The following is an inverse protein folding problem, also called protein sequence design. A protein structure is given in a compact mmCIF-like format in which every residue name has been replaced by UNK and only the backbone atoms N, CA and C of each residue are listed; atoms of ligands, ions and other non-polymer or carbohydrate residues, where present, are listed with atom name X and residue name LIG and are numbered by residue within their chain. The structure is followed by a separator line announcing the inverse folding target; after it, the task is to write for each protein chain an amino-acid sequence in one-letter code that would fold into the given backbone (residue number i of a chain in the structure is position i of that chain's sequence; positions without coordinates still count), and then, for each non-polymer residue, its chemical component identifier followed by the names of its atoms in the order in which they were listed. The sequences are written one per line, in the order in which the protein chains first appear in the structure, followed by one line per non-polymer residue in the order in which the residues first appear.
data_IF_077213206417
#
_entry.id   IF_077213206417
#
_cell.length_a   1.000
_cell.length_b   1.000
_cell.length_c   1.000
_cell.angle_alpha   90.00
_cell.angle_beta   90.00
_cell.angle_gamma   90.00
#
_symmetry.space_group_name_H-M   'P 1'
#
loop_
_entity.id
_entity.type
_entity.pdbx_description
1 polymer ?
#
# COMPACT_ATOMS: atom_id res chain seq x y z
N UNK A 1 11.73 24.24 -11.43
CA UNK A 1 10.98 24.91 -12.26
C UNK A 1 10.58 23.92 -13.27
N UNK A 2 9.59 22.96 -13.89
CA UNK A 2 9.09 22.33 -15.12
C UNK A 2 8.24 21.26 -14.75
N UNK A 3 6.98 21.64 -14.12
CA UNK A 3 6.15 20.70 -14.23
C UNK A 3 5.28 20.28 -15.67
N UNK A 4 6.21 19.35 -16.06
CA UNK A 4 5.80 18.52 -16.97
C UNK A 4 3.98 17.99 -16.51
N UNK A 5 3.28 18.82 -17.21
CA UNK A 5 1.80 18.45 -17.17
C UNK A 5 1.86 17.16 -17.49
N UNK A 6 1.00 16.12 -16.73
CA UNK A 6 1.28 14.93 -17.01
C UNK A 6 -0.45 15.13 -17.03
N UNK A 7 -1.17 14.82 -18.45
CA UNK A 7 -2.56 14.90 -18.71
C UNK A 7 -2.57 13.58 -18.19
N UNK A 8 -4.21 13.54 -17.72
CA UNK A 8 -5.17 12.91 -17.38
C UNK A 8 -5.04 11.08 -17.65
N UNK A 9 -3.93 10.46 -16.60
CA UNK A 9 -3.86 9.29 -16.86
C UNK A 9 -5.17 8.35 -17.37
N UNK A 10 -5.48 8.30 -18.17
CA UNK A 10 -6.37 7.56 -18.49
C UNK A 10 -6.67 6.34 -17.48
N UNK A 11 -7.56 5.79 -16.66
CA UNK A 11 -7.64 4.68 -16.02
C UNK A 11 -8.31 3.41 -17.19
N UNK A 12 -7.23 2.13 -17.48
CA UNK A 12 -7.90 1.54 -18.18
C UNK A 12 -9.43 0.65 -17.64
N UNK A 13 -9.77 0.59 -16.51
CA UNK A 13 -10.95 0.35 -15.85
C UNK A 13 -11.38 1.58 -15.04
N UNK A 14 -12.81 1.40 -14.83
CA UNK A 14 -13.76 2.30 -14.35
C UNK A 14 -14.68 1.39 -13.84
N UNK A 15 -15.34 1.33 -12.11
CA UNK A 15 -16.29 0.93 -11.79
C UNK A 15 -17.58 1.11 -12.36
N UNK A 16 -18.47 0.33 -12.93
CA UNK A 16 -19.76 0.41 -13.17
C UNK A 16 -20.52 1.53 -12.99
N UNK A 17 -21.50 2.34 -13.54
CA UNK A 17 -22.54 2.89 -12.85
C UNK A 17 -23.45 2.44 -12.13
N UNK A 18 -24.25 2.62 -11.29
CA UNK A 18 -25.10 1.69 -10.54
C UNK A 18 -26.82 2.25 -10.48
N UNK A 19 -27.46 1.60 -11.65
CA UNK A 19 -28.62 2.40 -12.11
C UNK A 19 -29.36 1.53 -11.52
N UNK A 20 -29.48 0.26 -10.44
CA UNK A 20 -30.32 -0.45 -9.79
C UNK A 20 -30.27 -0.79 -8.47
N UNK A 21 -30.56 -1.37 -7.74
CA UNK A 21 -30.51 -2.93 -6.49
C UNK A 21 -29.59 -3.56 -7.21
N UNK A 22 -29.64 -4.27 -8.52
CA UNK A 22 -29.49 -5.22 -9.37
C UNK A 22 -28.22 -5.27 -9.76
N UNK A 23 -27.88 -3.99 -9.85
CA UNK A 23 -26.32 -3.73 -10.23
C UNK A 23 -25.65 -3.56 -8.89
N UNK A 24 -26.04 -3.49 -8.01
CA UNK A 24 -25.09 -3.36 -7.05
C UNK A 24 -24.67 -5.00 -6.69
N UNK A 25 -25.11 -5.88 -6.91
CA UNK A 25 -25.33 -7.42 -6.50
C UNK A 25 -25.40 -7.81 -5.33
N UNK A 26 -25.75 -7.11 -4.59
CA UNK A 26 -26.95 -7.03 -2.93
C UNK A 26 -28.24 -7.22 -3.20
N UNK A 27 -28.43 -8.17 -2.04
CA UNK A 27 -29.62 -8.53 -2.08
C UNK A 27 -30.87 -6.46 -1.45
N UNK A 28 -31.96 -6.90 -1.48
CA UNK A 28 -32.74 -5.86 -1.09
C UNK A 28 -32.33 -5.60 0.66
N UNK A 29 -32.88 -7.06 0.89
CA UNK A 29 -32.95 -7.13 2.74
C UNK A 29 -31.35 -6.81 2.97
N UNK A 30 -30.31 -7.78 2.79
CA UNK A 30 -28.87 -6.82 2.91
C UNK A 30 -28.73 -4.98 3.10
N UNK A 31 -29.07 -4.37 1.72
CA UNK A 31 -29.35 -3.18 2.03
C UNK A 31 -30.28 -2.43 3.12
N UNK A 32 -31.45 -2.82 3.42
CA UNK A 32 -32.50 -2.57 4.39
C UNK A 32 -31.57 -2.58 5.85
N UNK A 33 -30.53 -3.74 5.90
CA UNK A 33 -30.26 -4.28 6.90
C UNK A 33 -29.00 -3.42 7.47
N UNK A 34 -28.65 -2.65 6.45
CA UNK A 34 -27.18 -2.06 6.77
C UNK A 34 -27.77 -0.69 6.71
N UNK A 35 -28.85 0.11 5.95
CA UNK A 35 -29.29 1.61 6.19
C UNK A 35 -30.00 1.39 7.80
N UNK A 36 -30.05 0.39 8.30
CA UNK A 36 -31.12 0.16 9.47
C UNK A 36 -29.65 0.57 10.46
N UNK A 37 -28.64 -0.36 10.39
CA UNK A 37 -27.41 -0.05 11.47
C UNK A 37 -27.05 1.31 11.31
N UNK A 38 -27.12 1.82 10.23
CA UNK A 38 -26.52 3.43 10.28
C UNK A 38 -26.84 4.52 10.74
N UNK A 39 -28.30 4.12 10.20
CA UNK A 39 -29.43 5.02 11.56
C UNK A 39 -28.95 4.68 13.01
N UNK A 40 -29.64 3.23 13.39
CA UNK A 40 -29.22 2.86 14.70
C UNK A 40 -28.14 3.83 15.53
N UNK A 41 -26.69 3.37 14.97
CA UNK A 41 -25.48 4.56 15.78
C UNK A 41 -25.17 6.33 15.36
N UNK A 42 -26.00 6.65 13.96
CA UNK A 42 -25.76 7.86 14.05
C UNK A 42 -26.85 8.52 14.47
N UNK A 43 -28.06 7.81 14.81
CA UNK A 43 -29.59 8.80 15.08
C UNK A 43 -30.47 9.21 14.12
N UNK A 44 -30.73 10.87 13.95
CA UNK A 44 -31.35 11.16 13.09
C UNK A 44 -30.42 11.36 11.81
N UNK A 45 -30.67 11.18 10.62
CA UNK A 45 -29.67 10.95 9.53
C UNK A 45 -30.82 11.44 8.17
N UNK A 46 -30.21 12.72 7.12
CA UNK A 46 -31.19 12.70 5.85
C UNK A 46 -30.89 11.31 4.74
N UNK A 47 -31.94 11.51 4.15
CA UNK A 47 -31.67 10.39 2.74
C UNK A 47 -30.36 10.30 2.24
N UNK A 48 -30.09 11.75 1.95
CA UNK A 48 -28.68 12.04 1.69
C UNK A 48 -27.60 11.29 2.81
N UNK A 49 -27.48 11.27 3.65
CA UNK A 49 -26.31 11.09 4.67
C UNK A 49 -26.61 9.59 4.52
N UNK A 50 -27.65 9.09 4.44
CA UNK A 50 -27.25 7.32 4.47
C UNK A 50 -26.74 7.25 3.25
N UNK A 51 -27.58 7.60 2.07
CA UNK A 51 -26.85 7.34 0.58
C UNK A 51 -25.62 7.79 0.57
N UNK A 52 -24.75 8.95 1.78
CA UNK A 52 -23.53 8.70 1.38
C UNK A 52 -22.92 7.90 2.01
N UNK A 53 -23.06 7.46 3.28
CA UNK A 53 -23.03 6.38 4.16
C UNK A 53 -22.63 4.81 3.69
N UNK A 54 -23.48 4.95 2.92
CA UNK A 54 -23.62 3.67 1.93
C UNK A 54 -22.96 3.65 0.80
N UNK A 55 -22.34 4.67 0.26
CA UNK A 55 -21.75 4.71 -1.29
C UNK A 55 -22.50 4.55 -1.89
N UNK A 56 -24.13 4.98 -2.28
CA UNK A 56 -24.68 4.24 -2.99
C UNK A 56 -25.80 5.31 -3.44
N UNK A 57 -26.16 5.48 -4.52
CA UNK A 57 -26.78 6.67 -5.29
C UNK A 57 -28.40 6.48 -4.62
N UNK A 58 -28.86 7.71 -4.02
CA UNK A 58 -30.01 7.78 -3.50
C UNK A 58 -31.45 7.66 -4.32
N UNK A 59 -31.42 8.24 -5.71
CA UNK A 59 -32.45 7.81 -6.32
C UNK A 59 -32.92 6.71 -6.51
N UNK A 60 -31.52 5.63 -7.45
CA UNK A 60 -31.52 4.17 -7.58
C UNK A 60 -31.68 3.43 -6.93
N UNK A 61 -31.11 3.66 -5.61
CA UNK A 61 -31.32 2.46 -4.16
C UNK A 61 -31.28 2.94 -3.69
N UNK A 62 -30.96 3.98 -2.90
CA UNK A 62 -31.44 4.24 -1.68
C UNK A 62 -32.58 4.63 -1.22
N UNK A 63 -33.41 5.71 -2.01
CA UNK A 63 -34.75 5.77 -1.61
C UNK A 63 -35.78 5.15 -1.77
N UNK A 64 -35.45 3.33 -2.64
CA UNK A 64 -36.09 2.45 -3.02
C UNK A 64 -36.34 1.83 -1.16
N UNK A 65 -35.00 1.51 -0.54
CA UNK A 65 -34.59 1.13 0.15
C UNK A 65 -35.59 1.47 1.60
N UNK A 66 -35.55 3.05 1.79
CA UNK A 66 -36.11 4.29 2.59
C UNK A 66 -37.63 3.92 2.77
N UNK A 67 -38.13 3.72 1.55
CA UNK A 67 -39.56 3.63 1.19
C UNK A 67 -40.29 2.34 1.98
N UNK A 68 -39.35 1.45 1.36
CA UNK A 68 -39.22 0.03 2.14
C UNK A 68 -39.36 -0.37 3.78
N UNK A 69 -38.36 0.31 4.48
CA UNK A 69 -38.53 0.82 5.43
C UNK A 69 -39.72 1.04 6.02
N UNK A 70 -39.46 2.89 5.71
CA UNK A 70 -41.43 3.67 6.03
C UNK A 70 -42.40 2.77 6.34
N UNK A 71 -42.64 2.01 5.11
CA UNK A 71 -43.71 1.06 4.78
C UNK A 71 -43.83 0.13 5.71
N UNK A 72 -42.77 -0.56 6.65
CA UNK A 72 -42.74 -1.42 7.21
C UNK A 72 -42.56 -0.83 8.79
N UNK A 73 -42.64 0.26 8.40
CA UNK A 73 -42.82 1.05 10.34
C UNK A 73 -41.39 0.91 10.67
N UNK A 74 -39.72 0.71 10.23
CA UNK A 74 -38.65 0.35 10.61
C UNK A 74 -37.86 1.41 11.16
N UNK A 75 -38.50 2.98 10.44
CA UNK A 75 -38.27 4.27 10.08
C UNK A 75 -39.24 4.82 10.04
N UNK A 76 -39.11 6.62 10.43
CA UNK A 76 -39.91 7.58 10.13
C UNK A 76 -39.65 8.46 9.85
N UNK A 77 -40.00 9.50 9.15
CA UNK A 77 -39.92 10.60 9.00
C UNK A 77 -40.22 11.83 9.63
N UNK A 78 -39.34 12.26 10.62
CA UNK A 78 -39.75 13.47 11.30
C UNK A 78 -39.54 14.61 11.08
N UNK A 79 -39.11 15.19 9.75
CA UNK A 79 -39.19 16.49 8.96
C UNK A 79 -38.16 16.45 7.27
N UNK A 80 -38.46 17.68 6.95
CA UNK A 80 -37.78 17.76 5.93
C UNK A 80 -37.13 18.76 5.36
N UNK A 81 -36.11 18.84 4.73
CA UNK A 81 -34.82 20.27 4.92
C UNK A 81 -35.25 20.85 3.47
N UNK A 82 -36.21 20.30 2.80
CA UNK A 82 -36.06 20.93 1.12
C UNK A 82 -36.93 19.58 0.37
N UNK A 83 -36.82 20.18 -0.73
CA UNK A 83 -37.76 19.78 -1.85
C UNK A 83 -37.19 17.76 -1.89
N UNK A 84 -37.94 16.77 -2.31
CA UNK A 84 -37.80 15.45 -2.37
C UNK A 84 -36.96 15.07 -1.19
N UNK A 85 -37.46 13.47 -1.07
CA UNK A 85 -37.39 12.39 -0.26
C UNK A 85 -35.63 12.30 0.20
N UNK A 86 -34.62 12.63 -0.72
CA UNK A 86 -32.99 12.91 -0.14
C UNK A 86 -33.09 13.93 0.76
N UNK A 87 -33.76 14.52 1.05
CA UNK A 87 -33.91 15.39 2.34
C UNK A 87 -34.17 15.31 3.44
N UNK A 88 -35.74 14.16 3.35
CA UNK A 88 -36.42 13.64 4.26
C UNK A 88 -35.39 13.58 5.94
N UNK A 89 -35.86 13.76 6.87
CA UNK A 89 -34.79 13.26 8.24
C UNK A 89 -35.84 11.92 8.64
N UNK A 90 -35.06 10.85 8.32
CA UNK A 90 -35.53 9.67 8.94
C UNK A 90 -34.69 9.57 10.37
N UNK A 91 -35.69 8.88 11.06
CA UNK A 91 -35.39 8.60 12.21
C UNK A 91 -36.09 6.92 12.60
N UNK A 92 -34.81 5.91 13.02
CA UNK A 92 -35.33 4.64 13.65
C UNK A 92 -36.21 4.23 14.37
N UNK A 93 -37.51 3.51 14.52
CA UNK A 93 -38.22 3.29 15.20
C UNK A 93 -37.88 2.07 16.47
N UNK A 94 -39.14 1.91 16.90
CA UNK A 94 -37.99 0.80 18.04
C UNK A 94 -38.18 -0.47 17.41
N UNK A 95 -38.92 -0.46 16.50
CA UNK A 95 -39.13 -2.13 15.41
C UNK A 95 -37.97 -2.26 14.75
N UNK A 96 -37.70 -1.23 13.78
CA UNK A 96 -36.12 -1.01 13.11
C UNK A 96 -35.13 -1.84 13.84
N UNK A 97 -34.88 -0.65 15.45
CA UNK A 97 -33.96 -0.59 16.32
C UNK A 97 -33.40 -2.29 17.05
N UNK A 98 -34.77 -3.17 16.97
CA UNK A 98 -34.62 -4.53 17.52
C UNK A 98 -34.46 -5.03 16.02
N UNK A 99 -34.37 -4.78 14.96
CA UNK A 99 -34.35 -5.55 13.73
C UNK A 99 -32.36 -5.08 13.76
N UNK A 100 -31.81 -3.92 13.61
CA UNK A 100 -30.35 -3.69 13.31
C UNK A 100 -29.78 -4.47 14.89
N UNK A 101 -30.50 -4.21 16.25
CA UNK A 101 -29.59 -5.49 17.09
C UNK A 101 -29.37 -6.90 16.46
N UNK A 102 -30.52 -7.24 16.20
CA UNK A 102 -30.34 -8.51 15.79
C UNK A 102 -29.22 -9.09 14.37
N UNK A 103 -29.17 -7.90 13.82
CA UNK A 103 -28.40 -7.98 12.87
C UNK A 103 -26.64 -7.46 13.15
N UNK A 104 -26.89 -6.96 14.35
CA UNK A 104 -25.41 -6.39 14.86
C UNK A 104 -25.05 -8.09 15.63
N UNK A 105 -25.79 -9.08 15.66
CA UNK A 105 -25.37 -10.17 16.34
C UNK A 105 -24.43 -10.86 15.01
N UNK A 106 -25.08 -10.61 13.83
CA UNK A 106 -23.92 -11.25 12.88
C UNK A 106 -23.19 -10.38 11.99
N UNK A 107 -23.17 -9.44 12.30
CA UNK A 107 -21.77 -8.26 12.07
C UNK A 107 -22.16 -7.02 12.46
N UNK A 108 -21.42 -6.20 12.85
CA UNK A 108 -21.25 -5.06 13.72
C UNK A 108 -20.44 -3.96 12.11
N UNK A 109 -20.02 -4.69 11.24
CA UNK A 109 -19.98 -3.59 10.03
C UNK A 109 -20.68 -2.50 9.55
N UNK A 110 -20.61 -1.56 8.98
CA UNK A 110 -21.09 0.04 8.91
C UNK A 110 -19.97 1.11 8.16
N UNK A 111 -20.74 0.97 6.93
CA UNK A 111 -19.61 1.92 6.25
C UNK A 111 -20.54 1.25 4.54
N UNK A 112 -19.62 2.21 3.64
CA UNK A 112 -20.03 1.60 2.48
C UNK A 112 -20.47 0.19 2.05
N UNK A 113 -21.29 0.16 0.99
CA UNK A 113 -22.07 -1.45 1.14
C UNK A 113 -20.65 -2.09 0.38
N UNK A 114 -20.68 -3.61 0.87
CA UNK A 114 -19.77 -3.86 0.36
C UNK A 114 -19.98 -4.56 -1.14
N UNK A 115 -18.83 -4.98 -1.84
CA UNK A 115 -18.70 -5.10 -3.39
C UNK A 115 -19.02 -6.77 -3.28
N UNK A 116 -19.91 -7.09 -4.25
CA UNK A 116 -19.86 -8.98 -4.06
C UNK A 116 -18.29 -9.31 -4.53
N UNK A 117 -17.70 -10.59 -3.95
CA UNK A 117 -16.62 -11.26 -4.31
C UNK A 117 -16.06 -11.51 -5.54
N UNK A 118 -17.35 -11.96 -6.58
CA UNK A 118 -16.80 -12.01 -7.98
C UNK A 118 -16.52 -11.14 -8.82
N UNK A 119 -17.36 -9.75 -7.94
CA UNK A 119 -17.14 -8.31 -8.81
C UNK A 119 -15.50 -7.84 -8.08
N UNK A 120 -15.23 -8.24 -7.28
CA UNK A 120 -14.03 -7.46 -6.59
C UNK A 120 -12.80 -8.75 -7.68
N UNK A 121 -12.88 -9.73 -7.99
CA UNK A 121 -12.02 -10.69 -8.23
C UNK A 121 -11.92 -10.33 -10.06
N UNK A 122 -12.86 -9.88 -10.49
CA UNK A 122 -12.91 -9.50 -12.06
C UNK A 122 -12.46 -7.92 -12.33
N UNK A 123 -12.62 -6.62 -11.71
CA UNK A 123 -12.07 -5.58 -11.24
C UNK A 123 -10.31 -5.99 -11.38
N UNK A 124 -9.88 -7.05 -10.28
CA UNK A 124 -8.33 -6.93 -9.86
C UNK A 124 -8.00 -7.32 -10.92
N UNK A 125 -8.42 -8.56 -11.73
CA UNK A 125 -7.60 -9.52 -13.01
C UNK A 125 -7.40 -7.91 -14.19
N UNK A 126 -8.80 -7.10 -14.06
CA UNK A 126 -8.62 -6.73 -15.31
C UNK A 126 -7.71 -5.34 -15.40
N UNK A 127 -7.69 -4.67 -14.19
CA UNK A 127 -6.92 -3.54 -13.61
C UNK A 127 -5.26 -4.16 -13.45
N UNK A 128 -5.21 -5.71 -12.96
CA UNK A 128 -3.65 -6.84 -12.68
C UNK A 128 -2.80 -6.43 -13.97
N UNK A 129 -3.15 -6.67 -15.60
CA UNK A 129 -2.49 -6.77 -16.99
C UNK A 129 -1.79 -5.88 -17.28
N UNK A 130 -1.74 -4.20 -17.03
CA UNK A 130 -1.65 -3.26 -17.18
C UNK A 130 -0.60 -2.36 -16.85
N UNK A 131 0.71 -3.31 -16.57
CA UNK A 131 2.20 -2.50 -15.72
C UNK A 131 2.78 -2.11 -16.37
N UNK A 132 2.78 -0.87 -16.51
CA UNK A 132 4.22 -0.10 -17.00
C UNK A 132 5.53 -0.63 -17.77
N UNK A 133 5.61 -0.65 -19.02
CA UNK A 133 6.51 -1.27 -19.54
C UNK A 133 7.62 -0.37 -19.24
N UNK A 134 8.90 -0.88 -18.38
CA UNK A 134 10.26 -0.58 -17.93
C UNK A 134 11.24 -0.30 -19.23
N UNK A 135 11.53 0.89 -19.48
CA UNK A 135 12.91 1.16 -20.55
C UNK A 135 14.02 1.72 -19.70
N UNK A 136 15.25 1.75 -20.40
CA UNK A 136 16.29 1.58 -19.68
C UNK A 136 16.45 3.44 -19.77
N UNK A 137 15.64 4.35 -20.17
CA UNK A 137 16.07 5.62 -20.15
C UNK A 137 14.70 6.27 -18.83
N UNK A 138 13.46 5.47 -18.27
CA UNK A 138 12.74 5.67 -17.38
C UNK A 138 13.23 5.16 -16.12
N UNK A 139 14.19 4.37 -16.02
CA UNK A 139 14.97 3.66 -15.30
C UNK A 139 16.36 4.40 -14.69
N UNK A 140 17.29 4.97 -15.96
CA UNK A 140 18.23 6.09 -15.49
C UNK A 140 17.36 7.23 -14.96
N UNK A 141 16.27 7.70 -15.21
CA UNK A 141 15.35 9.05 -14.34
C UNK A 141 14.87 8.58 -13.25
N UNK A 142 14.09 7.53 -12.50
CA UNK A 142 13.88 7.20 -11.82
C UNK A 142 14.87 6.70 -10.77
N UNK A 143 16.18 6.29 -10.99
CA UNK A 143 16.87 5.64 -10.00
C UNK A 143 17.98 6.68 -10.17
N UNK A 144 17.69 8.29 -10.56
CA UNK A 144 18.85 9.19 -10.42
C UNK A 144 19.76 9.83 -9.47
N UNK A 145 18.68 9.26 -8.20
CA UNK A 145 19.25 9.83 -7.06
C UNK A 145 19.75 8.59 -6.27
N UNK A 146 19.64 7.54 -6.89
CA UNK A 146 20.57 6.69 -6.38
C UNK A 146 22.17 6.24 -6.96
N UNK A 147 22.94 5.91 -6.56
CA UNK A 147 24.25 5.59 -7.03
C UNK A 147 24.38 4.14 -6.86
N UNK A 148 24.52 3.29 -8.25
CA UNK A 148 24.08 2.10 -8.07
C UNK A 148 25.23 1.84 -9.12
N UNK A 149 25.77 0.60 -9.07
CA UNK A 149 26.34 -0.21 -10.21
C UNK A 149 25.62 -0.48 -11.41
N UNK A 150 26.34 -0.23 -12.46
CA UNK A 150 25.61 -1.22 -14.14
C UNK A 150 25.13 -2.21 -13.90
N UNK A 151 26.00 -2.92 -13.44
CA UNK A 151 25.55 -4.48 -13.72
C UNK A 151 24.23 -4.68 -12.46
N UNK A 152 23.76 -3.94 -11.60
CA UNK A 152 22.28 -3.67 -10.71
C UNK A 152 21.68 -3.20 -11.50
N UNK A 153 22.02 -2.10 -11.91
CA UNK A 153 21.02 -1.53 -12.74
C UNK A 153 20.07 -1.92 -14.18
N UNK A 154 21.47 -3.06 -14.66
CA UNK A 154 21.12 -4.10 -15.65
C UNK A 154 20.03 -4.97 -15.66
N UNK A 155 20.15 -5.25 -14.02
CA UNK A 155 18.93 -6.47 -13.48
C UNK A 155 17.67 -5.94 -13.25
N UNK A 156 17.61 -4.91 -12.63
CA UNK A 156 16.14 -4.05 -12.16
C UNK A 156 15.50 -4.17 -13.42
N UNK A 157 15.41 -3.63 -14.64
CA UNK A 157 14.83 -3.21 -15.62
C UNK A 157 14.01 -4.44 -15.69
N UNK A 158 14.71 -5.17 -16.36
CA UNK A 158 13.83 -6.63 -16.66
C UNK A 158 13.23 -7.22 -15.53
N UNK A 159 13.75 -7.16 -14.33
CA UNK A 159 12.95 -7.43 -12.96
C UNK A 159 11.76 -7.07 -12.92
N UNK A 160 11.47 -5.82 -12.80
CA UNK A 160 10.55 -4.82 -13.07
C UNK A 160 9.73 -4.48 -14.18
N UNK A 161 9.79 -5.29 -15.10
CA UNK A 161 9.25 -5.71 -16.20
C UNK A 161 8.56 -7.03 -16.74
N UNK A 162 8.96 -8.59 -15.83
CA UNK A 162 8.93 -9.77 -15.72
C UNK A 162 7.20 -9.66 -15.16
N UNK A 163 7.26 -8.58 -13.95
CA UNK A 163 6.23 -8.90 -13.01
C UNK A 163 6.13 -10.04 -11.40
N UNK A 164 7.49 -10.72 -12.11
CA UNK A 164 7.66 -11.84 -11.42
C UNK A 164 8.40 -11.05 -9.93
N UNK A 165 8.57 -12.03 -9.00
CA UNK A 165 9.49 -11.57 -7.58
C UNK A 165 10.73 -11.43 -7.63
N UNK A 166 11.21 -10.24 -7.14
CA UNK A 166 12.66 -9.85 -6.91
C UNK A 166 13.32 -10.40 -5.22
N UNK A 167 14.07 -10.76 -5.27
CA UNK A 167 15.14 -10.45 -4.43
C UNK A 167 16.29 -9.97 -4.30
N UNK A 168 16.18 -8.92 -3.49
CA UNK A 168 17.89 -8.00 -3.08
C UNK A 168 17.80 -9.23 -2.00
N UNK A 169 19.49 -8.70 -2.46
CA UNK A 169 20.39 -9.47 -0.98
C UNK A 169 21.66 -8.48 -1.21
N UNK A 170 21.88 -8.36 0.21
CA UNK A 170 23.44 -8.01 0.14
C UNK A 170 23.56 -7.45 1.54
N UNK A 171 25.15 -6.79 2.02
CA UNK A 171 25.22 -6.36 2.70
C UNK A 171 24.60 -5.31 3.16
N UNK A 172 24.33 -4.90 4.61
CA UNK A 172 23.15 -3.67 5.07
C UNK A 172 23.71 -2.15 5.07
N UNK A 173 22.52 -1.21 4.78
CA UNK A 173 22.86 0.02 4.48
C UNK A 173 23.50 0.32 2.44
N UNK A 174 23.55 -0.69 1.92
CA UNK A 174 23.15 -0.33 0.50
C UNK A 174 22.37 0.20 -0.44
N UNK A 175 21.17 0.31 0.43
CA UNK A 175 19.68 0.93 -0.09
C UNK A 175 19.02 -0.16 -0.90
N UNK A 176 19.16 -1.43 -0.27
CA UNK A 176 17.65 -2.43 -1.00
C UNK A 176 16.51 -1.92 -1.23
N UNK A 177 16.24 -1.41 0.25
CA UNK A 177 14.66 -1.04 0.30
C UNK A 177 15.06 0.04 -0.19
N UNK A 178 15.80 1.43 -0.37
CA UNK A 178 15.45 2.05 -1.34
C UNK A 178 15.12 2.22 -3.59
N UNK A 179 15.92 0.76 -3.55
CA UNK A 179 15.70 0.38 -4.29
C UNK A 179 14.56 0.01 -4.96
N UNK A 180 13.92 -0.98 -3.76
CA UNK A 180 12.81 -1.67 -3.93
C UNK A 180 11.71 -0.72 -3.87
N UNK A 181 11.48 0.34 -3.42
CA UNK A 181 10.54 1.62 -3.29
C UNK A 181 10.68 2.37 -4.87
N UNK A 182 11.69 3.01 -5.36
CA UNK A 182 12.18 3.26 -6.38
C UNK A 182 11.43 2.60 -7.48
N UNK A 183 11.24 0.78 -7.40
CA UNK A 183 10.69 0.05 -8.59
C UNK A 183 9.33 0.06 -8.33
N UNK A 184 8.90 0.26 -7.04
CA UNK A 184 7.33 0.41 -7.17
C UNK A 184 6.28 1.86 -7.22
N UNK A 185 7.34 3.23 -7.45
CA UNK A 185 7.15 4.28 -7.85
C UNK A 185 7.36 4.29 -9.15
N UNK A 186 8.05 3.22 -9.99
CA UNK A 186 8.17 3.84 -11.02
C UNK A 186 7.29 2.78 -12.06
N UNK A 187 7.15 1.56 -11.85
CA UNK A 187 6.30 0.79 -12.24
C UNK A 187 4.46 0.92 -12.31
N UNK A 188 4.25 1.75 -10.93
CA UNK A 188 3.19 1.58 -10.07
C UNK A 188 2.85 3.15 -10.38
N UNK A 189 2.82 3.86 -11.59
CA UNK A 189 2.15 5.15 -11.68
C UNK A 189 1.42 5.49 -12.04
N UNK A 190 0.02 4.23 -12.28
CA UNK A 190 -1.28 4.30 -12.53
C UNK A 190 -2.05 4.35 -11.34
N UNK A 191 -2.93 4.79 -11.22
CA UNK A 191 -3.72 4.94 -10.08
C UNK A 191 -4.69 3.86 -10.10
N UNK A 192 -5.42 2.97 -8.98
CA UNK A 192 -6.54 1.84 -9.38
C UNK A 192 -7.69 2.26 -8.69
N UNK A 193 -8.72 1.08 -8.62
CA UNK A 193 -9.70 1.19 -8.11
C UNK A 193 -9.81 -0.11 -6.75
N UNK A 194 -9.97 0.16 -5.86
CA UNK A 194 -10.45 -1.32 -4.67
C UNK A 194 -11.65 -0.39 -3.99
N UNK A 195 -12.20 -1.73 -3.92
CA UNK A 195 -13.60 -1.59 -3.31
C UNK A 195 -13.16 -1.11 -1.38
N UNK A 196 -13.83 -0.33 -0.58
CA UNK A 196 -13.52 -0.47 0.57
C UNK A 196 -14.07 -1.24 1.37
N UNK A 197 -15.26 -2.69 0.80
CA UNK A 197 -15.03 -3.95 1.67
C UNK A 197 -15.74 -4.70 0.65
N UNK A 198 -15.85 -5.81 0.42
CA UNK A 198 -16.05 -7.33 -0.44
C UNK A 198 -16.97 -7.90 0.75
N UNK A 199 -18.06 -8.63 -0.06
CA UNK A 199 -19.22 -9.53 0.49
C UNK A 199 -18.76 -10.70 -0.13
N UNK A 200 -18.59 -11.90 0.86
CA UNK A 200 -18.54 -13.30 0.44
C UNK A 200 -19.30 -14.49 1.13
N UNK A 201 -20.05 -15.09 0.96
CA UNK A 201 -21.00 -15.71 1.63
C UNK A 201 -21.33 -15.39 2.96
N UNK A 202 -22.03 -13.90 3.11
CA UNK A 202 -22.60 -13.78 4.09
C UNK A 202 -21.61 -13.00 4.86
N UNK A 203 -20.52 -13.08 4.58
CA UNK A 203 -19.33 -12.55 5.31
C UNK A 203 -18.68 -11.30 5.03
N UNK A 204 -18.54 -10.45 5.57
CA UNK A 204 -17.60 -8.90 4.77
C UNK A 204 -16.34 -8.91 5.01
N UNK A 205 -15.36 -8.61 4.19
CA UNK A 205 -13.72 -8.36 4.36
C UNK A 205 -13.71 -6.95 4.30
N UNK A 206 -12.94 -6.15 4.91
CA UNK A 206 -12.59 -5.16 4.95
C UNK A 206 -10.91 -4.85 3.85
N UNK A 207 -10.88 -4.06 2.91
CA UNK A 207 -9.90 -3.37 2.31
C UNK A 207 -8.96 -2.98 1.90
N UNK A 208 -9.73 -1.74 1.72
CA UNK A 208 -9.51 -0.53 2.01
C UNK A 208 -9.47 0.00 3.53
N UNK A 209 -8.20 0.60 3.51
CA UNK A 209 -7.78 1.63 5.44
C UNK A 209 -7.14 2.72 4.70
N UNK A 210 -6.39 3.30 5.25
CA UNK A 210 -5.97 4.89 5.62
C UNK A 210 -4.31 4.44 5.83
N UNK A 211 -4.14 3.18 6.28
CA UNK A 211 -2.23 3.10 6.85
C UNK A 211 -1.56 2.39 5.62
N UNK A 212 -2.62 1.44 4.69
CA UNK A 212 -1.72 0.92 3.56
C UNK A 212 -2.54 1.35 2.21
N UNK A 213 -3.33 2.42 2.20
CA UNK A 213 -3.99 3.10 0.91
C UNK A 213 -3.67 4.17 1.32
N UNK A 214 -3.49 4.79 -0.06
CA UNK A 214 -2.95 6.03 -0.20
C UNK A 214 -4.55 7.07 -1.52
N UNK A 215 -5.69 7.58 -0.89
CA UNK A 215 -6.45 7.64 -1.79
C UNK A 215 -6.40 8.99 -2.88
N UNK A 216 -6.72 9.04 -4.21
CA UNK A 216 -6.45 10.35 -5.02
C UNK A 216 -7.55 10.69 -4.94
N UNK A 217 -8.02 11.77 -4.73
CA UNK A 217 -8.78 13.12 -4.68
C UNK A 217 -9.29 12.90 -6.06
N UNK A 218 -10.81 13.00 -6.11
CA UNK A 218 -11.44 13.58 -7.27
C UNK A 218 -11.52 14.56 -7.30
N UNK A 219 -10.46 14.89 -8.71
CA UNK A 219 -10.58 16.48 -8.44
C UNK A 219 -11.77 17.21 -9.28
N UNK A 220 -12.63 15.90 -10.00
CA UNK A 220 -13.90 16.63 -10.58
C UNK A 220 -15.11 16.44 -9.64
N UNK A 221 -14.82 15.80 -8.46
CA UNK A 221 -15.93 16.29 -7.58
C UNK A 221 -15.86 17.48 -6.95
N UNK A 222 -15.15 18.60 -6.92
CA UNK A 222 -15.06 19.82 -6.61
C UNK A 222 -15.32 20.57 -7.67
N UNK A 223 -15.23 20.50 -9.14
CA UNK A 223 -15.58 21.64 -9.33
C UNK A 223 -17.07 21.65 -10.11
N UNK A 224 -18.01 20.79 -10.02
CA UNK A 224 -19.69 20.82 -9.11
C UNK A 224 -20.06 21.03 -8.14
N UNK A 225 -19.75 22.78 -7.65
CA UNK A 225 -20.66 22.99 -6.38
C UNK A 225 -21.38 23.35 -6.68
N UNK A 226 -22.36 22.85 -7.35
CA UNK A 226 -23.98 23.14 -7.90
C UNK A 226 -24.51 22.97 -8.72
N UNK A 227 -24.48 21.91 -9.49
CA UNK A 227 -24.91 20.55 -9.97
C UNK A 227 -24.66 19.45 -9.73
N UNK A 228 -25.81 18.74 -9.13
CA UNK A 228 -25.92 16.80 -9.16
C UNK A 228 -25.67 16.63 -10.05
N UNK A 229 -24.73 16.23 -11.25
CA UNK A 229 -24.66 15.64 -11.95
C UNK A 229 -24.52 14.01 -11.54
N UNK A 230 -24.82 13.08 -12.41
CA UNK A 230 -24.78 11.39 -11.90
C UNK A 230 -23.06 11.27 -11.55
N UNK A 231 -23.09 10.43 -10.18
CA UNK A 231 -21.87 9.78 -9.68
C UNK A 231 -21.27 9.25 -11.29
N UNK A 232 -19.92 9.32 -11.76
CA UNK A 232 -19.98 8.66 -13.08
C UNK A 232 -19.45 6.94 -12.73
N UNK A 233 -19.04 6.71 -11.64
CA UNK A 233 -19.09 5.39 -11.10
C UNK A 233 -19.81 4.65 -10.16
N UNK A 234 -19.37 3.54 -9.54
CA UNK A 234 -20.12 2.91 -8.47
C UNK A 234 -18.65 3.93 -7.27
N UNK A 235 -19.64 4.45 -6.09
CA UNK A 235 -18.69 5.23 -5.25
C UNK A 235 -18.59 4.37 -4.12
N UNK A 236 -18.92 2.51 -3.97
CA UNK A 236 -18.51 1.94 -3.30
C UNK A 236 -16.73 1.51 -3.55
N UNK A 237 -16.35 2.03 -4.62
CA UNK A 237 -14.50 1.83 -4.81
C UNK A 237 -14.39 3.36 -4.93
N UNK A 238 -12.89 3.34 -4.31
CA UNK A 238 -12.16 4.34 -4.07
C UNK A 238 -10.71 4.39 -4.91
N UNK A 239 -10.67 5.04 -5.83
CA UNK A 239 -9.57 5.50 -6.46
C UNK A 239 -8.45 5.26 -5.53
N UNK A 240 -7.38 4.56 -5.89
CA UNK A 240 -6.29 4.41 -4.89
C UNK A 240 -4.76 4.72 -5.83
N UNK A 241 -3.82 5.80 -5.51
CA UNK A 241 -2.46 5.00 -5.57
C UNK A 241 -1.96 3.66 -5.24
N UNK A 242 -1.46 2.83 -6.76
CA UNK A 242 -1.66 1.41 -6.72
C UNK A 242 -0.67 1.07 -5.40
N UNK A 243 -0.75 0.47 -4.27
CA UNK A 243 -0.79 0.16 -3.25
C UNK A 243 0.65 -0.49 -3.01
N UNK A 244 1.79 -0.12 -2.54
CA UNK A 244 2.90 -0.02 -1.99
C UNK A 244 2.95 -0.56 -0.69
N UNK A 245 2.88 -1.72 -0.01
CA UNK A 245 2.74 -1.84 1.32
C UNK A 245 4.37 -2.82 1.17
N UNK A 246 5.00 -2.23 2.85
CA UNK A 246 6.36 -2.97 3.39
C UNK A 246 5.98 -3.59 4.53
N UNK A 247 6.25 -4.74 4.76
CA UNK A 247 6.78 -5.30 6.22
C UNK A 247 7.92 -6.02 6.40
N UNK A 248 8.08 -5.88 7.82
CA UNK A 248 9.36 -6.36 8.70
C UNK A 248 9.46 -7.17 9.18
N UNK A 249 10.05 -6.99 10.49
CA UNK A 249 9.78 -8.62 11.19
C UNK A 249 8.52 -8.89 12.23
N UNK A 250 7.67 -7.64 12.08
CA UNK A 250 6.21 -7.83 12.54
C UNK A 250 5.62 -9.01 11.34
N UNK A 251 5.95 -9.58 10.36
CA UNK A 251 5.44 -10.46 9.44
C UNK A 251 4.94 -11.41 10.09
N UNK A 252 4.17 -12.10 10.50
CA UNK A 252 3.59 -13.37 10.76
C UNK A 252 2.84 -14.02 9.97
N UNK A 253 2.61 -15.43 9.65
CA UNK A 253 1.62 -16.24 8.99
C UNK A 253 0.20 -15.93 8.68
N UNK A 254 -0.45 -15.78 10.28
CA UNK A 254 -1.22 -14.96 10.48
C UNK A 254 -2.06 -14.01 9.85
N UNK A 255 -0.92 -12.82 9.36
CA UNK A 255 -1.36 -11.44 8.98
C UNK A 255 -1.20 -12.16 7.28
N UNK A 256 -1.40 -13.33 6.65
CA UNK A 256 -1.13 -13.59 5.37
C UNK A 256 -2.48 -14.78 5.37
N UNK A 257 -3.93 -14.62 5.99
CA UNK A 257 -4.79 -14.98 6.14
C UNK A 257 -6.01 -14.03 6.39
N UNK A 258 -6.91 -14.48 6.03
CA UNK A 258 -7.95 -13.58 6.42
C UNK A 258 -8.25 -13.50 8.20
N UNK A 259 -7.86 -12.22 8.60
CA UNK A 259 -8.15 -12.07 9.61
C UNK A 259 -9.79 -11.66 10.33
N UNK A 260 -9.90 -12.68 11.23
CA UNK A 260 -11.63 -12.29 11.30
C UNK A 260 -11.67 -12.17 13.07
N UNK A 261 -12.30 -10.49 13.46
CA UNK A 261 -12.49 -10.14 14.47
C UNK A 261 -13.81 -10.53 15.20
N UNK A 262 -13.52 -11.41 16.28
CA UNK A 262 -15.04 -11.84 16.97
C UNK A 262 -15.59 -10.65 17.59
N UNK A 263 -15.34 -9.63 18.04
CA UNK A 263 -16.01 -8.36 18.37
C UNK A 263 -16.70 -7.43 17.46
N UNK A 264 -16.03 -7.28 16.20
CA UNK A 264 -17.04 -6.72 15.30
C UNK A 264 -17.48 -7.68 14.25
N UNK A 265 -16.93 -8.91 14.37
CA UNK A 265 -18.20 -10.02 12.95
C UNK A 265 -17.61 -9.78 12.02
N UNK A 266 -16.75 -9.16 11.55
CA UNK A 266 -16.40 -9.52 10.18
C UNK A 266 -14.26 -9.34 9.82
N UNK A 267 -14.23 -9.43 8.50
CA UNK A 267 -12.42 -9.48 8.28
C UNK A 267 -12.07 -8.83 7.90
N UNK A 268 -10.44 -8.35 8.50
CA UNK A 268 -9.84 -7.50 7.55
C UNK A 268 -8.83 -8.69 6.09
N UNK A 269 -8.95 -7.49 5.24
CA UNK A 269 -8.03 -8.10 4.43
C UNK A 269 -6.38 -8.60 4.49
N UNK A 270 -5.81 -9.55 4.03
CA UNK A 270 -4.45 -9.73 4.52
C UNK A 270 -3.30 -8.72 3.73
N UNK A 271 -2.13 -8.44 4.03
CA UNK A 271 -1.44 -7.99 3.12
C UNK A 271 -1.03 -7.75 1.58
N UNK A 272 -1.56 -9.48 1.20
CA UNK A 272 -0.77 -9.51 -0.27
C UNK A 272 -2.34 -9.33 -1.00
N UNK A 273 -3.50 -9.28 -0.39
CA UNK A 273 -4.85 -8.97 -0.54
C UNK A 273 -4.79 -6.98 -0.76
N UNK A 274 -4.41 -6.63 0.16
CA UNK A 274 -4.41 -4.97 0.37
C UNK A 274 -3.42 -4.96 -0.75
N UNK A 275 -2.45 -5.66 -0.79
CA UNK A 275 -1.56 -4.79 -2.34
C UNK A 275 -1.46 -4.93 -3.52
N UNK A 276 -2.53 -6.15 -3.65
CA UNK A 276 -2.82 -6.49 -5.13
C UNK A 276 -2.71 -5.23 -6.35
N UNK A 277 -2.62 -5.31 -7.33
CA UNK A 277 -2.16 -4.20 -8.04
C UNK A 277 -0.82 -3.16 -8.20
N UNK A 278 -0.05 -3.44 -6.64
CA UNK A 278 1.09 -3.08 -6.16
C UNK A 278 2.47 -4.21 -6.42
N UNK A 279 2.68 -3.50 -4.91
CA UNK A 279 3.64 -4.14 -4.91
C UNK A 279 3.95 -4.69 -3.22
N UNK A 280 4.23 -5.85 -2.98
CA UNK A 280 4.44 -6.14 -1.45
C UNK A 280 5.86 -5.99 -0.84
N UNK A 281 6.59 -5.74 -0.90
CA UNK A 281 8.05 -5.49 0.10
C UNK A 281 7.92 -5.84 1.36
N UNK A 282 9.13 -6.81 1.40
CA UNK A 282 9.28 -7.41 2.87
C UNK A 282 10.55 -7.45 2.95
N UNK A 283 10.90 -6.23 3.97
CA UNK A 283 12.12 -5.86 4.16
C UNK A 283 12.71 -7.11 5.44
N UNK A 284 14.01 -6.59 5.45
CA UNK A 284 15.02 -8.03 6.41
C UNK A 284 14.29 -9.41 6.36
N UNK A 285 14.19 -9.87 5.21
CA UNK A 285 13.87 -10.83 5.17
C UNK A 285 14.94 -11.92 5.58
N UNK A 286 14.07 -13.05 6.71
CA UNK A 286 15.24 -13.60 7.50
C UNK A 286 14.84 -13.60 9.45
N UNK A 287 14.85 -12.29 9.58
CA UNK A 287 14.53 -11.98 10.58
C UNK A 287 13.62 -11.93 11.65
N UNK A 288 12.17 -12.22 10.78
CA UNK A 288 11.01 -12.37 11.00
C UNK A 288 10.83 -13.76 12.29
N UNK A 289 10.19 -13.66 12.87
CA UNK A 289 9.72 -14.19 14.17
C UNK A 289 9.36 -15.60 13.60
N UNK A 290 8.64 -15.43 11.99
CA UNK A 290 8.28 -17.07 11.28
C UNK A 290 9.35 -16.82 10.57
N UNK A 291 9.83 -18.34 10.47
CA UNK A 291 10.58 -19.37 9.26
C UNK A 291 10.35 -18.87 7.73
N UNK A 292 12.07 -18.23 7.57
CA UNK A 292 11.29 -17.77 5.85
C UNK A 292 11.11 -18.68 5.08
N UNK A 293 11.61 -20.19 5.31
CA UNK A 293 10.54 -21.37 4.47
C UNK A 293 9.46 -21.49 4.64
N UNK A 294 8.35 -21.40 5.51
CA UNK A 294 6.98 -21.01 5.98
C UNK A 294 6.55 -19.72 4.84
N UNK A 295 6.97 -18.97 4.98
CA UNK A 295 6.42 -17.69 3.95
C UNK A 295 6.54 -17.94 2.44
N UNK A 296 7.58 -18.42 2.83
CA UNK A 296 8.45 -19.42 0.79
C UNK A 296 6.91 -19.93 0.68
N UNK A 297 6.63 -21.24 1.16
CA UNK A 297 5.50 -22.09 1.38
C UNK A 297 4.07 -21.78 1.04
N UNK A 298 3.87 -20.75 1.85
CA UNK A 298 3.07 -20.18 1.79
C UNK A 298 2.67 -19.39 0.36
N UNK A 299 3.39 -19.25 -0.80
CA UNK A 299 3.45 -18.47 -1.47
C UNK A 299 3.62 -18.67 -2.50
N UNK A 300 4.16 -20.59 -2.40
CA UNK A 300 4.62 -20.61 -4.26
C UNK A 300 3.40 -21.06 -4.78
N UNK A 301 2.32 -21.60 -4.63
CA UNK A 301 1.49 -21.60 -5.37
C UNK A 301 0.56 -20.40 -5.77
N UNK A 302 0.48 -19.26 -5.03
CA UNK A 302 0.27 -17.64 -5.30
C UNK A 302 1.38 -17.60 -6.44
N UNK A 303 2.52 -17.48 -6.08
CA UNK A 303 3.74 -16.78 -7.49
C UNK A 303 3.32 -18.05 -8.04
N UNK A 304 3.29 -18.81 -8.54
CA UNK A 304 3.36 -19.85 -9.77
C UNK A 304 1.96 -19.53 -10.63
N UNK A 305 0.84 -19.59 -10.04
CA UNK A 305 -0.57 -19.78 -10.53
C UNK A 305 -1.46 -18.40 -10.69
N UNK A 306 -0.85 -17.31 -9.73
CA UNK A 306 -1.06 -15.89 -9.80
C UNK A 306 -2.71 -16.10 -9.12
N UNK A 307 -2.87 -16.75 -8.19
CA UNK A 307 -3.56 -17.28 -7.81
C UNK A 307 -3.47 -17.74 -5.95
N UNK A 308 -4.26 -16.51 -4.83
CA UNK A 308 -3.91 -17.29 -3.61
C UNK A 308 -5.67 -17.48 -2.75
N UNK A 309 -5.35 -18.66 -2.11
CA UNK A 309 -6.11 -19.40 -1.44
C UNK A 309 -6.40 -18.71 -0.22
N UNK A 310 -7.64 -18.23 0.46
CA UNK A 310 -7.76 -17.45 1.64
C UNK A 310 -8.99 -18.52 2.25
N UNK A 311 -8.50 -18.71 3.46
CA UNK A 311 -10.02 -19.37 4.31
C UNK A 311 -10.89 -18.48 5.43
N UNK A 312 -12.21 -18.45 5.24
CA UNK A 312 -12.91 -18.39 6.27
C UNK A 312 -12.94 -19.37 7.36
N UNK A 313 -13.41 -18.54 8.48
CA UNK A 313 -13.67 -19.28 10.08
C UNK A 313 -14.66 -20.20 9.69
N UNK A 314 -15.49 -20.09 8.38
CA UNK A 314 -16.27 -21.34 8.28
C UNK A 314 -15.60 -22.70 7.85
N UNK A 315 -14.48 -22.54 7.39
CA UNK A 315 -13.72 -23.14 6.82
C UNK A 315 -13.55 -23.73 5.16
N UNK A 316 -14.43 -22.21 4.70
CA UNK A 316 -14.65 -22.25 3.29
C UNK A 316 -13.45 -21.54 2.91
N UNK A 317 -12.82 -21.81 1.63
CA UNK A 317 -11.93 -21.54 0.73
C UNK A 317 -12.47 -20.76 -0.16
N UNK A 318 -11.86 -19.38 -0.36
CA UNK A 318 -12.01 -18.38 -1.62
C UNK A 318 -10.83 -17.99 -2.14
N UNK A 319 -10.91 -18.24 -3.98
CA UNK A 319 -9.69 -17.99 -4.48
C UNK A 319 -10.06 -15.97 -4.73
N UNK A 320 -8.84 -15.43 -4.73
CA UNK A 320 -8.20 -14.29 -4.36
C UNK A 320 -7.04 -14.23 -5.50
N UNK A 321 -7.24 -13.01 -6.71
CA UNK A 321 -6.34 -12.47 -7.13
C UNK A 321 -4.90 -12.26 -6.72
N UNK A 322 -4.12 -12.87 -6.68
CA UNK A 322 -2.47 -12.57 -6.90
C UNK A 322 -1.36 -11.65 -8.25
N UNK A 323 -1.69 -10.35 -7.92
CA UNK A 323 -1.72 -9.75 -8.97
C UNK A 323 -0.36 -8.86 -8.03
N UNK A 324 0.38 -9.16 -7.03
CA UNK A 324 1.39 -8.48 -6.85
C UNK A 324 2.49 -8.65 -7.16
N UNK A 325 3.65 -7.75 -7.17
CA UNK A 325 4.98 -7.79 -7.16
C UNK A 325 5.47 -7.66 -6.46
N UNK A 326 5.67 -8.87 -5.24
CA UNK A 326 6.83 -9.47 -4.29
C UNK A 326 8.14 -9.44 -4.26
N UNK A 327 8.59 -8.14 -3.42
CA UNK A 327 10.25 -7.94 -3.21
C UNK A 327 10.37 -8.38 -2.25
N UNK A 328 11.18 -9.27 -1.77
CA UNK A 328 12.19 -9.46 -0.89
C UNK A 328 13.48 -8.49 -0.64
N UNK A 329 13.69 -8.13 0.26
CA UNK A 329 15.04 -7.19 1.20
C UNK A 329 15.07 -8.05 1.54
N UNK A 330 17.13 -8.48 1.59
CA UNK A 330 17.76 -9.39 2.95
C UNK A 330 18.92 -8.69 3.14
N UNK A 331 19.78 -8.56 4.38
CA UNK A 331 21.23 -9.01 4.58
C UNK A 331 21.89 -10.00 4.38
N UNK A 332 20.67 -11.16 4.39
CA UNK A 332 21.85 -12.67 4.40
C UNK A 332 21.60 -12.95 2.82
N UNK A 333 22.76 -13.32 2.94
CA UNK A 333 22.94 -14.84 1.66
C UNK A 333 21.84 -15.70 1.17
N UNK A 334 21.43 -15.68 0.15
CA UNK A 334 19.93 -16.33 -0.22
C UNK A 334 19.90 -17.90 0.08
N UNK A 335 21.58 -18.60 0.44
CA UNK A 335 21.34 -20.18 0.56
C UNK A 335 21.95 -20.11 2.23
N UNK A 336 21.40 -19.12 2.78
CA UNK A 336 21.33 -19.33 4.55
C UNK A 336 19.72 -18.83 4.92
N UNK A 337 18.91 -18.41 3.91
CA UNK A 337 17.30 -18.53 4.35
C UNK A 337 16.36 -19.74 3.68
N UNK A 338 16.91 -20.14 2.32
CA UNK A 338 16.36 -21.47 1.96
C UNK A 338 17.67 -22.31 0.76
N UNK A 339 16.59 -23.50 0.54
CA UNK A 339 17.39 -24.70 -0.64
C UNK A 339 17.06 -24.05 -1.62
N UNK A 340 18.14 -24.65 -2.44
CA UNK A 340 18.18 -24.35 -3.82
C UNK A 340 16.67 -24.53 -4.53
N UNK A 341 15.42 -25.57 -4.70
CA UNK A 341 14.31 -25.84 -4.51
C UNK A 341 13.53 -24.26 -4.94
N UNK A 342 13.59 -23.48 -3.76
CA UNK A 342 13.21 -21.82 -3.17
C UNK A 342 13.82 -21.45 -4.03
N UNK A 343 15.22 -21.22 -4.21
CA UNK A 343 15.59 -20.36 -4.90
C UNK A 343 15.43 -20.73 -6.41
N UNK A 344 14.73 -21.37 -6.72
CA UNK A 344 14.38 -21.30 -8.71
C UNK A 344 13.21 -21.06 -8.73
N UNK A 345 12.35 -20.84 -7.75
CA UNK A 345 10.96 -19.78 -8.14
C UNK A 345 10.87 -18.59 -7.75
N UNK A 346 12.32 -18.12 -6.95
CA UNK A 346 12.37 -16.52 -7.39
C UNK A 346 13.43 -16.03 -8.29
N UNK A 347 12.93 -15.66 -9.17
CA UNK A 347 13.01 -15.60 -10.75
C UNK A 347 14.43 -14.39 -10.64
N UNK A 348 13.98 -13.51 -10.07
CA UNK A 348 15.12 -12.11 -10.04
C UNK A 348 16.21 -12.40 -8.81
N UNK A 349 16.98 -12.35 -8.70
CA UNK A 349 18.22 -12.38 -7.72
C UNK A 349 18.95 -11.20 -7.95
N UNK A 350 18.94 -10.12 -7.21
CA UNK A 350 19.86 -8.88 -7.60
C UNK A 350 20.79 -9.08 -6.10
N UNK A 351 22.03 -8.85 -6.28
CA UNK A 351 22.54 -8.83 -5.39
C UNK A 351 23.35 -7.10 -5.44
N UNK A 352 23.01 -6.19 -4.24
CA UNK A 352 23.07 -5.38 -3.99
C UNK A 352 24.89 -4.66 -3.47
N UNK A 353 25.30 -4.83 -3.94
CA UNK A 353 26.68 -4.60 -3.82
C UNK A 353 27.53 -3.26 -2.88
N UNK A 354 28.53 -3.45 -2.35
CA UNK A 354 29.10 -2.04 -2.42
C UNK A 354 29.33 -0.79 -2.81
N UNK A 355 29.42 -0.10 -3.19
CA UNK A 355 29.91 1.33 -3.95
C UNK A 355 31.40 0.99 -4.26
N UNK A 356 31.19 1.45 -5.64
CA UNK A 356 32.91 1.68 -5.50
C UNK A 356 33.60 2.91 -4.96
N UNK A 357 34.77 3.07 -4.75
CA UNK A 357 35.81 4.61 -4.49
C UNK A 357 34.77 5.56 -5.23
N UNK A 358 34.93 5.46 -6.46
CA UNK A 358 33.62 6.73 -7.41
C UNK A 358 32.76 7.04 -6.93
N UNK A 359 31.42 5.88 -6.91
CA UNK A 359 30.57 5.99 -6.53
C UNK A 359 30.57 6.52 -5.26
N UNK A 360 31.23 5.76 -3.63
CA UNK A 360 31.34 6.35 -2.60
C UNK A 360 31.62 7.91 -2.65
N UNK A 361 32.65 8.32 -3.18
CA UNK A 361 32.75 10.20 -3.30
C UNK A 361 31.66 10.58 -4.15
N UNK A 362 30.92 10.49 -4.80
CA UNK A 362 29.48 10.79 -5.31
C UNK A 362 28.26 10.52 -4.65
N UNK A 363 28.24 9.54 -4.31
CA UNK A 363 27.71 9.74 -2.36
C UNK A 363 27.74 10.44 -1.68
N UNK A 364 28.97 11.04 -1.25
CA UNK A 364 29.15 12.08 -0.15
C UNK A 364 29.19 13.02 -0.90
N UNK A 365 29.74 13.25 -2.05
CA UNK A 365 28.79 14.84 -2.38
C UNK A 365 28.19 15.20 -2.50
N UNK A 366 26.51 14.08 -2.65
CA UNK A 366 25.00 14.42 -2.72
C UNK A 366 24.71 14.21 -1.19
N UNK A 367 25.22 13.75 -0.56
CA UNK A 367 24.83 13.95 0.97
C UNK A 367 25.36 15.12 1.82
N UNK A 368 26.77 15.82 1.26
CA UNK A 368 27.11 16.99 1.20
C UNK A 368 25.80 18.26 1.00
N UNK A 369 25.76 18.28 0.20
CA UNK A 369 24.94 19.09 -0.87
C UNK A 369 23.21 19.56 0.09
N UNK A 370 23.10 18.26 0.43
CA UNK A 370 21.56 17.95 0.85
C UNK A 370 21.54 18.19 2.39
N UNK A 371 23.13 18.19 3.13
CA UNK A 371 22.93 18.42 4.57
C UNK A 371 23.71 20.09 4.80
N UNK A 372 24.05 20.70 3.66
CA UNK A 372 24.55 21.68 3.30
C UNK A 372 25.63 22.26 4.32
N UNK A 373 26.48 21.22 4.21
CA UNK A 373 27.86 20.94 3.98
C UNK A 373 28.67 21.03 3.23
N UNK A 374 29.98 21.79 3.11
CA UNK A 374 31.16 22.08 1.85
C UNK A 374 31.33 21.09 1.49
N UNK A 375 31.44 20.80 0.50
CA UNK A 375 32.11 19.58 0.27
C UNK A 375 33.61 19.23 -0.31
N UNK A 376 34.71 18.92 0.41
CA UNK A 376 36.03 19.19 0.39
C UNK A 376 36.58 17.31 0.09
N UNK A 377 37.61 17.68 -1.54
CA UNK A 377 38.03 16.42 -2.09
C UNK A 377 39.27 15.98 -1.25
N UNK A 378 39.34 16.65 0.11
CA UNK A 378 41.03 16.16 0.84
C UNK A 378 40.53 15.55 2.03
N UNK A 379 39.36 15.87 2.63
CA UNK A 379 38.52 15.65 3.95
C UNK A 379 38.37 14.24 3.49
N UNK A 380 37.38 13.74 2.20
CA UNK A 380 37.20 13.01 2.10
C UNK A 380 38.32 11.90 1.50
N UNK A 381 38.83 12.11 0.83
CA UNK A 381 40.39 11.33 0.40
C UNK A 381 40.78 11.17 1.83
N UNK A 382 41.12 12.09 2.83
CA UNK A 382 41.42 11.48 4.23
C UNK A 382 40.94 10.57 4.93
N UNK A 383 39.84 10.58 5.00
CA UNK A 383 38.61 9.66 5.54
C UNK A 383 38.97 8.45 4.89
N UNK A 384 38.58 7.93 3.50
CA UNK A 384 39.35 7.01 2.96
C UNK A 384 40.10 6.77 3.19
N UNK A 385 41.26 6.97 3.26
CA UNK A 385 42.52 6.20 3.82
C UNK A 385 42.70 5.96 4.84
N UNK A 386 42.56 6.83 6.15
CA UNK A 386 42.50 6.73 7.40
C UNK A 386 41.81 5.24 7.81
N UNK A 387 39.84 5.33 7.77
CA UNK A 387 38.99 4.95 8.01
C UNK A 387 38.86 3.45 7.19
N UNK A 388 38.65 3.54 5.91
CA UNK A 388 38.83 2.86 5.30
C UNK A 388 39.45 1.69 5.09
N UNK A 389 41.08 1.98 3.64
CA UNK A 389 41.99 1.70 3.44
C UNK A 389 42.83 1.16 4.65
N UNK A 390 43.31 1.64 5.78
CA UNK A 390 44.25 0.91 6.72
C UNK A 390 43.32 0.61 7.27
N UNK A 391 42.07 0.29 7.74
CA UNK A 391 41.50 -0.17 8.86
C UNK A 391 40.75 -1.38 7.93
N UNK A 392 40.82 -1.34 6.69
CA UNK A 392 40.25 -2.46 6.02
C UNK A 392 38.68 -2.94 5.99
N UNK A 393 38.40 -1.25 6.13
CA UNK A 393 36.68 -1.57 6.52
C UNK A 393 36.61 -1.78 5.09
N UNK A 394 34.99 -2.05 4.96
CA UNK A 394 33.76 -2.02 3.64
C UNK A 394 33.00 -0.87 3.63
N UNK A 395 32.95 -0.64 2.60
CA UNK A 395 32.32 0.72 1.89
C UNK A 395 30.68 0.23 1.72
N UNK A 396 30.22 1.08 2.36
CA UNK A 396 28.66 0.82 2.70
C UNK A 396 28.09 2.41 2.10
N UNK A 397 26.90 2.08 1.11
CA UNK A 397 26.64 3.52 0.70
C UNK A 397 25.58 4.17 2.05
N UNK A 398 24.78 4.04 2.83
CA UNK A 398 24.90 4.96 4.42
C UNK A 398 25.72 5.61 4.76
N UNK A 399 27.35 4.91 5.29
CA UNK A 399 28.37 5.44 5.84
C UNK A 399 28.51 7.14 5.41
N UNK A 400 28.56 7.40 4.37
CA UNK A 400 28.55 9.26 4.12
C UNK A 400 27.35 9.92 4.86
N UNK A 401 25.77 9.41 4.76
CA UNK A 401 25.17 10.38 5.58
C UNK A 401 25.12 10.16 7.26
N UNK A 402 25.54 8.86 7.87
CA UNK A 402 25.61 8.93 8.77
C UNK A 402 27.30 9.19 9.79
N UNK A 403 27.90 9.37 8.81
CA UNK A 403 29.53 9.98 9.02
C UNK A 403 29.11 11.74 9.27
N UNK A 404 28.30 11.92 8.20
CA UNK A 404 28.33 13.65 8.26
C UNK A 404 27.19 14.27 9.22
N UNK A 405 26.43 13.12 9.57
CA UNK A 405 25.24 13.20 10.62
C UNK A 405 26.39 12.98 11.87
N UNK A 406 26.88 12.51 11.78
CA UNK A 406 28.09 12.75 13.42
C UNK A 406 28.88 14.08 13.26
N UNK A 407 29.47 14.30 11.75
CA UNK A 407 29.73 15.34 11.84
C UNK A 407 29.42 16.72 12.44
N UNK A 408 28.30 16.77 11.99
CA UNK A 408 26.87 17.79 11.89
C UNK A 408 26.53 17.67 13.90
N UNK A 409 26.70 16.82 14.46
CA UNK A 409 26.10 16.61 16.09
C UNK A 409 27.22 17.02 16.73
N UNK A 410 28.39 17.26 16.44
CA UNK A 410 29.94 17.33 17.15
C UNK A 410 29.80 18.90 16.68
N UNK A 411 29.76 19.16 15.37
CA UNK A 411 30.00 20.43 15.16
C UNK A 411 29.38 21.71 15.93
N UNK A 412 27.66 21.22 16.29
CA UNK A 412 26.61 22.19 16.48
C UNK A 412 27.28 21.67 18.20
N UNK A 413 27.66 20.48 18.94
CA UNK A 413 28.01 20.49 19.88
C UNK A 413 29.01 21.74 20.81
N UNK A 414 30.34 21.67 19.92
CA UNK A 414 31.27 22.28 20.05
C UNK A 414 31.21 24.09 19.46
N UNK A 415 29.88 24.15 18.63
CA UNK A 415 29.55 25.57 18.43
C UNK A 415 30.51 26.18 17.41
N UNK A 416 30.68 24.94 16.35
CA UNK A 416 31.98 25.49 14.89
C UNK A 416 31.03 25.05 13.85
N UNK A 417 31.17 25.66 12.96
CA UNK A 417 30.43 25.11 11.75
C UNK A 417 30.80 24.23 11.03
N UNK A 418 30.22 22.84 10.41
CA UNK A 418 30.11 21.88 10.01
C UNK A 418 31.20 21.55 8.91
N UNK A 419 31.99 21.33 8.96
CA UNK A 419 33.23 21.20 7.94
C UNK A 419 33.97 20.33 7.70
N UNK A 420 34.35 19.41 6.43
CA UNK A 420 35.12 18.19 6.47
C UNK A 420 36.56 18.29 7.24
N UNK A 421 36.32 18.79 7.90
CA UNK A 421 38.05 19.04 8.69
C UNK A 421 38.50 17.83 9.27
N UNK A 422 39.97 17.32 8.80
CA UNK A 422 40.43 16.28 9.78
C UNK A 422 40.00 15.96 11.36
N UNK A 423 40.24 16.84 12.05
CA UNK A 423 39.24 16.98 13.54
C UNK A 423 37.91 16.63 13.59
N UNK A 424 37.43 17.02 12.83
CA UNK A 424 35.75 16.75 12.96
C UNK A 424 35.27 15.19 12.42
N UNK A 425 36.33 14.87 10.66
CA UNK A 425 36.42 13.39 10.62
C UNK A 425 36.71 12.21 11.35
N UNK A 426 38.20 12.73 12.08
CA UNK A 426 38.58 12.02 13.33
C UNK A 426 37.41 11.65 14.43
N UNK A 427 36.90 12.33 15.04
CA UNK A 427 35.64 12.54 16.08
C UNK A 427 34.44 11.71 15.18
N UNK A 428 34.28 12.12 14.31
CA UNK A 428 33.28 11.80 13.84
C UNK A 428 33.25 9.95 13.47
N UNK A 429 34.09 9.74 12.56
CA UNK A 429 34.32 8.08 12.54
C UNK A 429 34.70 7.16 13.52
N UNK A 430 35.46 7.67 14.67
CA UNK A 430 36.01 7.08 15.44
C UNK A 430 34.64 6.58 16.60
N UNK A 431 33.76 8.27 16.96
CA UNK A 431 32.60 7.73 17.39
C UNK A 431 31.70 6.74 16.52
N UNK A 432 31.45 6.76 15.12
CA UNK A 432 30.89 6.12 14.51
C UNK A 432 31.49 4.04 14.18
N UNK A 433 32.72 4.23 13.89
CA UNK A 433 33.46 2.93 13.63
C UNK A 433 33.76 2.38 14.60
N UNK A 434 33.12 1.96 15.84
CA UNK A 434 32.70 1.08 17.03
C UNK A 434 34.02 -0.04 16.52
N UNK A 435 34.89 -1.05 17.34
CA UNK A 435 35.48 -1.70 17.00
C UNK A 435 34.97 -2.88 18.58
N UNK A 436 34.04 -3.70 17.41
CA UNK A 436 32.97 -4.74 18.22
C UNK A 436 33.99 -6.22 18.80
#
# INVERSE_FOLDING_TARGET
MSTAGIGPQRLDWEPPAIKGIEDTGLTQGFLQDLALKIMYFRGQLTGHDIAEYMHLPFATVVGTVMDFLKREQMCEVKGSGGLGAATYQYSITSKGAERAREQLERTTYVGAAPVPWDTYVAAIKAQGGNRLRVNPKMMKQSLSHLILEESVFSKIGPAANSGKSIFLYGPPGNGKTTIAESIGRMILTNDMYIPYAVEVDGQIVKVFDEINHVAVPDIERKMNTGQLGPRRGDARWVRIKRPVIMVGGELTLDGLELIYDQTNKYYEAPFQMKANGGMFLIDDFGRQQVRPRDLLNRWIVPMEKQIDFLALHTGRKVEVPFEVLIVFSTNLPPRDLVDEAFLRRIRHKIEVTSPTFDGYREIFKRVCDRRRVEYDEQGVRYLLQEYYIKRNQKLRANHPRDILDQLMDIADYLGVKPQLTKELIDQAADSYFVQL
#
